data_IF_678982787318
#
_entry.id   IF_678982787318
#
_cell.length_a   1.000
_cell.length_b   1.000
_cell.length_c   1.000
_cell.angle_alpha   90.00
_cell.angle_beta   90.00
_cell.angle_gamma   90.00
#
_symmetry.space_group_name_H-M   'P 1'
#
loop_
_entity.id
_entity.type
_entity.pdbx_description
1 polymer ?
#
# COMPACT_ATOMS: atom_id res chain seq x y z
N UNK A 1 17.60 -10.10 -12.62
CA UNK A 1 16.11 -10.44 -12.02
C UNK A 1 16.21 -10.72 -11.01
N UNK A 2 16.72 -10.98 -9.59
CA UNK A 2 16.66 -10.81 -8.39
C UNK A 2 16.73 -9.49 -7.54
N UNK A 3 17.26 -8.34 -8.32
CA UNK A 3 17.50 -7.63 -7.78
C UNK A 3 16.29 -6.18 -7.95
N UNK A 4 15.57 -6.58 -9.44
CA UNK A 4 14.28 -5.69 -9.67
C UNK A 4 13.60 -6.18 -9.10
N UNK A 5 13.29 -7.62 -8.64
CA UNK A 5 11.91 -8.33 -8.01
C UNK A 5 12.00 -7.56 -6.45
N UNK A 6 13.43 -7.70 -5.58
CA UNK A 6 13.47 -7.04 -4.22
C UNK A 6 13.12 -5.50 -4.60
N UNK A 7 13.37 -5.39 -5.32
CA UNK A 7 13.39 -3.30 -5.34
C UNK A 7 11.99 -3.28 -5.70
N UNK A 8 11.02 -3.75 -6.29
CA UNK A 8 9.53 -3.84 -6.93
C UNK A 8 9.09 -4.17 -5.20
N UNK A 9 8.96 -5.36 -4.15
CA UNK A 9 8.85 -5.98 -3.57
C UNK A 9 9.00 -5.25 -2.12
N UNK A 10 9.99 -4.16 -2.51
CA UNK A 10 10.29 -3.23 -1.10
C UNK A 10 9.57 -1.89 -1.72
N UNK A 11 9.66 -1.66 -2.99
CA UNK A 11 8.69 -0.14 -3.29
C UNK A 11 7.63 -0.65 -3.42
N UNK A 12 6.58 -2.14 -3.09
CA UNK A 12 5.23 -2.63 -3.04
C UNK A 12 5.26 -2.42 -1.21
N UNK A 13 5.99 -2.94 -0.60
CA UNK A 13 5.94 -2.42 0.53
C UNK A 13 5.37 -1.30 1.69
N UNK A 14 6.22 -0.72 1.18
CA UNK A 14 6.59 1.09 1.33
C UNK A 14 5.19 1.74 0.29
N UNK A 15 4.78 1.02 -0.15
CA UNK A 15 3.30 1.53 -0.85
C UNK A 15 2.39 1.55 -0.05
N UNK A 16 2.03 0.19 0.01
CA UNK A 16 0.85 -0.24 0.94
C UNK A 16 1.28 0.03 2.19
N UNK A 17 2.31 0.58 2.84
CA UNK A 17 2.52 0.93 4.35
C UNK A 17 1.98 2.70 4.10
N UNK A 18 2.35 3.28 3.19
CA UNK A 18 1.44 4.52 2.90
C UNK A 18 -0.05 4.85 2.68
N UNK A 19 -0.99 3.92 1.50
CA UNK A 19 -1.94 3.29 1.11
C UNK A 19 -2.48 3.16 3.22
N UNK A 20 -1.82 2.29 3.62
CA UNK A 20 -2.74 2.16 5.01
C UNK A 20 -2.69 3.25 5.56
N UNK A 21 -1.98 4.11 5.83
CA UNK A 21 -1.19 5.40 6.81
C UNK A 21 -2.74 6.20 6.66
N UNK A 22 -2.79 6.61 4.93
CA UNK A 22 -4.15 7.20 4.52
C UNK A 22 -5.39 6.57 4.65
N UNK A 23 -5.42 5.36 4.66
CA UNK A 23 -6.75 4.56 4.93
C UNK A 23 -7.07 4.67 6.55
N UNK A 24 -6.40 4.50 7.49
CA UNK A 24 -6.22 4.68 8.93
C UNK A 24 -6.53 6.13 8.95
N UNK A 25 -5.55 7.14 8.63
CA UNK A 25 -6.30 8.93 9.29
C UNK A 25 -7.64 9.21 8.24
N UNK A 26 -8.42 8.57 7.20
CA UNK A 26 -9.36 8.42 6.74
C UNK A 26 -10.70 7.11 8.18
N UNK A 27 -10.32 6.56 8.29
CA UNK A 27 -11.04 6.05 9.06
C UNK A 27 -11.07 7.04 10.59
N UNK A 28 -9.82 7.02 10.49
CA UNK A 28 -10.37 7.90 12.14
C UNK A 28 -10.65 9.03 11.81
N UNK A 29 -10.92 9.64 10.64
CA UNK A 29 -11.50 11.24 11.20
C UNK A 29 -13.21 10.97 10.38
N UNK A 30 -13.34 9.32 9.68
CA UNK A 30 -14.94 9.63 9.22
C UNK A 30 -15.99 9.87 10.27
N UNK A 31 -16.01 10.12 12.30
CA UNK A 31 -16.27 10.83 12.42
C UNK A 31 -16.85 12.26 12.60
N UNK A 32 -15.93 12.78 11.57
CA UNK A 32 -15.72 14.45 11.64
C UNK A 32 -15.90 14.88 10.53
N UNK A 33 -17.05 16.08 11.18
CA UNK A 33 -18.11 16.76 10.09
C UNK A 33 -17.02 17.38 8.78
N UNK A 34 -17.26 17.10 7.89
CA UNK A 34 -17.23 18.02 6.88
C UNK A 34 -15.50 17.47 6.39
N UNK A 35 -14.70 16.57 7.04
CA UNK A 35 -14.04 15.63 6.58
C UNK A 35 -14.44 15.36 5.22
N UNK A 36 -12.79 15.66 4.39
CA UNK A 36 -12.51 15.09 2.89
C UNK A 36 -11.11 13.84 3.21
N UNK A 37 -11.75 12.67 2.82
CA UNK A 37 -11.04 11.52 2.44
C UNK A 37 -9.48 11.96 1.55
N UNK A 38 -8.43 11.11 2.32
CA UNK A 38 -7.22 11.03 1.36
C UNK A 38 -7.05 9.87 0.37
N UNK A 39 -7.22 9.99 -0.78
CA UNK A 39 -7.03 8.47 -1.56
C UNK A 39 -6.03 8.45 -1.56
N UNK A 40 -5.17 7.10 -1.41
CA UNK A 40 -3.62 6.83 -1.78
C UNK A 40 -3.99 5.94 -3.88
N UNK A 41 -3.28 6.58 -4.44
CA UNK A 41 -2.93 6.09 -5.58
C UNK A 41 -2.05 5.95 -5.98
N UNK A 42 -2.10 4.37 -6.73
CA UNK A 42 -0.68 3.28 -6.82
C UNK A 42 -0.29 3.97 -8.44
N UNK A 43 1.03 4.39 -8.37
CA UNK A 43 1.69 4.63 -10.01
C UNK A 43 2.87 3.77 -9.90
N UNK A 44 2.83 3.34 -11.14
CA UNK A 44 3.83 2.21 -11.33
C UNK A 44 5.15 3.24 -12.31
N UNK A 45 6.22 2.83 -11.20
CA UNK A 45 7.35 3.76 -11.69
C UNK A 45 8.11 3.08 -12.96
N UNK A 46 8.79 3.76 -14.01
CA UNK A 46 9.20 3.43 -14.85
C UNK A 46 10.59 2.67 -14.73
N UNK A 47 11.02 2.55 -13.90
CA UNK A 47 12.36 1.74 -13.82
C UNK A 47 11.88 0.36 -12.65
N UNK A 48 10.54 -0.25 -12.48
CA UNK A 48 10.49 -1.21 -11.94
C UNK A 48 10.15 -1.09 -10.58
N UNK A 49 8.52 -0.89 -9.84
CA UNK A 49 8.34 -0.82 -8.49
C UNK A 49 7.17 0.21 -8.96
N UNK A 50 6.23 -0.03 -7.08
CA UNK A 50 5.39 1.38 -6.97
C UNK A 50 5.40 2.05 -6.14
N UNK A 51 4.65 3.50 -6.62
CA UNK A 51 4.86 4.36 -6.06
C UNK A 51 3.26 5.02 -5.69
N UNK A 52 3.05 5.34 -4.40
CA UNK A 52 1.92 5.73 -3.64
C UNK A 52 1.87 7.27 -3.84
N UNK A 53 1.01 8.10 -4.64
CA UNK A 53 0.43 9.28 -4.79
C UNK A 53 -0.81 9.51 -3.58
N UNK A 54 -0.53 9.97 -3.32
CA UNK A 54 -1.95 10.61 -2.04
C UNK A 54 -2.39 11.91 -3.09
N UNK A 55 -4.00 11.71 -3.36
CA UNK A 55 -4.86 13.13 -3.65
C UNK A 55 -5.77 13.09 -2.53
N UNK A 56 -5.75 14.38 -1.96
CA UNK A 56 -6.94 14.81 -1.30
C UNK A 56 -7.81 14.87 -2.44
N UNK A 57 -9.04 14.09 -2.18
CA UNK A 57 -10.31 14.23 -3.31
C UNK A 57 -11.11 15.64 -2.82
N UNK A 58 -11.69 16.43 -3.67
CA UNK A 58 -11.89 17.88 -3.82
C UNK A 58 -13.13 17.53 -2.97
N UNK A 59 -13.60 18.17 -1.54
CA UNK A 59 -14.99 18.64 -1.46
C UNK A 59 -15.99 19.42 -2.25
N UNK A 60 -17.15 17.92 -2.47
CA UNK A 60 -18.49 19.04 -2.70
C UNK A 60 -19.42 18.59 -2.04
N UNK A 61 -19.13 19.70 -0.83
CA UNK A 61 -20.10 20.36 -0.48
C UNK A 61 -21.36 19.47 0.56
N UNK A 62 -20.44 18.71 1.31
CA UNK A 62 -21.60 17.51 2.21
C UNK A 62 -21.34 17.60 3.74
N UNK A 63 -22.17 17.85 4.32
CA UNK A 63 -22.74 18.33 5.68
C UNK A 63 -22.23 17.38 6.60
N UNK A 64 -21.99 16.08 6.38
CA UNK A 64 -21.60 14.98 6.31
C UNK A 64 -20.39 14.18 5.79
N UNK A 65 -19.61 13.48 7.08
CA UNK A 65 -18.37 13.11 6.41
C UNK A 65 -18.39 12.66 5.03
N UNK A 66 -17.79 12.74 4.22
CA UNK A 66 -17.80 12.21 2.70
C UNK A 66 -17.17 10.69 3.20
N UNK A 67 -16.41 10.15 3.71
CA UNK A 67 -15.99 9.02 4.14
C UNK A 67 -16.82 7.96 4.27
N UNK A 68 -17.05 6.65 3.14
CA UNK A 68 -17.55 5.48 3.47
C UNK A 68 -16.53 4.85 4.23
N UNK A 69 -16.99 4.54 4.87
CA UNK A 69 -16.20 3.36 6.30
C UNK A 69 -15.76 1.89 5.86
N UNK A 70 -17.27 1.93 4.80
CA UNK A 70 -17.31 0.53 4.47
C UNK A 70 -16.17 0.54 2.72
N UNK A 71 -16.11 1.22 2.71
CA UNK A 71 -14.93 1.38 0.88
C UNK A 71 -13.55 1.24 1.99
N UNK A 72 -13.57 2.11 3.03
CA UNK A 72 -11.79 2.56 3.71
C UNK A 72 -11.49 1.02 4.30
N UNK A 73 -12.29 0.97 5.09
CA UNK A 73 -12.57 -0.76 5.31
C UNK A 73 -11.70 -1.89 4.48
N UNK A 74 -12.57 -1.54 3.54
CA UNK A 74 -12.55 -2.83 2.17
C UNK A 74 -10.89 -2.08 1.52
N UNK A 75 -10.66 -1.11 1.54
CA UNK A 75 -9.42 -0.60 0.66
C UNK A 75 -8.43 -1.10 1.68
N UNK A 76 -8.30 -0.49 3.53
CA UNK A 76 -7.47 -1.04 3.94
C UNK A 76 -7.23 -2.85 4.19
N UNK A 77 -8.01 -3.54 4.32
CA UNK A 77 -8.54 -4.90 4.07
C UNK A 77 -7.47 -4.88 2.94
N UNK A 78 -7.45 -4.74 1.49
CA UNK A 78 -6.91 -4.99 0.37
C UNK A 78 -5.25 -4.54 0.37
N UNK A 79 -5.22 -3.18 0.99
CA UNK A 79 -3.54 -3.04 1.59
C UNK A 79 -2.80 -3.92 2.07
N UNK A 80 -3.72 -4.33 3.33
CA UNK A 80 -3.20 -5.44 4.38
C UNK A 80 -2.79 -6.64 3.64
N UNK A 81 -3.26 -6.84 2.79
CA UNK A 81 -2.99 -8.37 1.84
C UNK A 81 -1.65 -7.92 1.00
N UNK A 82 -2.05 -6.45 -0.01
CA UNK A 82 -0.79 -6.15 -0.79
C UNK A 82 0.85 -6.32 -0.04
N UNK A 83 0.44 -5.78 1.08
CA UNK A 83 1.47 -5.81 2.40
C UNK A 83 2.41 -6.93 2.96
N UNK A 84 1.06 -8.23 3.15
CA UNK A 84 1.45 -9.74 2.96
C UNK A 84 2.34 -10.00 2.23
N UNK A 85 1.24 -10.26 0.91
CA UNK A 85 2.19 -10.81 -0.11
C UNK A 85 3.65 -10.18 -0.47
N UNK A 86 3.38 -8.50 -0.20
CA UNK A 86 5.00 -8.57 -0.74
C UNK A 86 6.29 -8.82 0.33
N UNK A 87 5.90 -8.81 2.30
CA UNK A 87 6.33 -9.63 2.71
C UNK A 87 6.61 -10.59 2.46
N UNK A 88 5.99 -11.55 1.44
CA UNK A 88 6.21 -13.19 1.43
C UNK A 88 7.21 -13.28 0.38
N UNK A 89 6.51 -12.28 -0.77
CA UNK A 89 7.50 -12.38 -1.93
C UNK A 89 9.05 -11.80 -1.43
N UNK A 90 9.37 -11.42 -0.75
CA UNK A 90 10.64 -11.23 0.35
C UNK A 90 11.37 -12.06 0.73
N UNK A 91 10.20 -13.23 1.56
CA UNK A 91 10.92 -14.19 2.23
C UNK A 91 10.90 -15.23 1.42
N UNK A 92 10.43 -15.47 0.43
CA UNK A 92 10.34 -16.72 -1.00
C UNK A 92 12.01 -16.28 -1.59
N UNK A 93 12.16 -15.07 -1.88
CA UNK A 93 13.63 -14.63 -2.21
C UNK A 93 15.01 -14.69 -0.73
N UNK A 94 15.20 -14.57 0.23
CA UNK A 94 15.82 -15.02 0.96
C UNK A 94 16.14 -16.71 0.97
N UNK A 95 14.40 -17.12 1.06
CA UNK A 95 14.38 -18.83 0.85
C UNK A 95 15.48 -19.10 -0.21
N UNK A 96 15.04 -18.75 -1.67
CA UNK A 96 15.31 -18.84 -2.75
C UNK A 96 17.08 -18.79 -3.26
N UNK A 97 17.84 -17.40 -2.15
CA UNK A 97 19.16 -16.92 -2.10
C UNK A 97 20.06 -18.19 -1.20
N UNK A 98 18.98 -18.68 0.04
CA UNK A 98 20.06 -19.50 0.69
C UNK A 98 19.99 -20.63 0.15
N UNK A 99 18.97 -21.25 -0.62
CA UNK A 99 19.02 -22.68 -1.42
C UNK A 99 20.09 -22.39 -2.78
N UNK A 100 20.43 -21.68 -2.93
CA UNK A 100 21.61 -21.25 -4.09
C UNK A 100 22.70 -20.94 -3.52
N UNK A 101 23.07 -20.87 -1.98
CA UNK A 101 24.45 -20.56 -1.23
C UNK A 101 24.69 -21.66 -1.43
N UNK A 102 23.68 -22.68 -0.22
CA UNK A 102 24.11 -23.68 -0.36
C UNK A 102 24.62 -24.72 -1.01
N UNK A 103 23.70 -24.98 -2.75
CA UNK A 103 24.34 -25.24 -3.79
C UNK A 103 26.12 -25.11 -4.21
N UNK A 104 26.56 -23.85 -3.53
CA UNK A 104 27.81 -23.35 -4.20
C UNK A 104 28.39 -22.90 -3.54
N UNK A 105 27.90 -23.55 -2.05
CA UNK A 105 29.37 -23.96 -0.85
C UNK A 105 29.87 -25.59 -1.20
#
# INVERSE_FOLDING_TARGET
MSLSALNTGLSGLKAYQGALDSSAHNIANAGTAGFSPQQATFQEANTGGVLVTISQQGSTTSKESGTDLTDELVNSMQDQLGFDFSAKIIKTMDAVLGTLIDIKA
#
